data_IF_705948468327
#
_entry.id   IF_705948468327
#
_cell.length_a   1.000
_cell.length_b   1.000
_cell.length_c   1.000
_cell.angle_alpha   90.00
_cell.angle_beta   90.00
_cell.angle_gamma   90.00
#
_symmetry.space_group_name_H-M   'P 1'
#
loop_
_entity.id
_entity.type
_entity.pdbx_description
1 polymer ?
#
# COMPACT_ATOMS: atom_id res chain seq x y z
N UNK A 1 2.57 -2.06 8.67
CA UNK A 1 0.66 -2.67 8.86
C UNK A 1 0.49 -3.60 7.35
N UNK A 2 0.36 -4.29 7.46
CA UNK A 2 0.13 -5.11 5.93
C UNK A 2 -1.46 -4.96 5.69
N UNK A 3 -1.24 -4.67 4.50
CA UNK A 3 -2.81 -4.01 3.23
C UNK A 3 -2.83 -4.51 2.60
N UNK A 4 -4.36 -4.76 2.03
CA UNK A 4 -4.84 -5.43 1.16
C UNK A 4 -5.43 -4.20 0.23
N UNK A 5 -5.56 -3.98 -0.88
CA UNK A 5 -5.85 -2.80 -1.67
C UNK A 5 -6.85 -4.03 -2.87
N UNK A 6 -8.05 -3.36 -2.54
CA UNK A 6 -9.11 -4.12 -3.36
C UNK A 6 -9.77 -3.14 -4.14
N UNK A 7 -10.27 -3.82 -6.16
CA UNK A 7 -10.42 -2.74 -6.82
C UNK A 7 -11.98 -2.83 -6.32
N UNK A 8 -12.51 -1.43 -6.50
CA UNK A 8 -14.53 -1.42 -5.93
C UNK A 8 -15.48 -1.16 -7.07
N UNK A 9 -16.38 -1.42 -7.38
CA UNK A 9 -17.09 -1.41 -8.66
C UNK A 9 -17.08 0.02 -9.23
N UNK A 10 -17.22 0.97 -7.92
CA UNK A 10 -17.18 2.28 -8.42
C UNK A 10 -15.78 3.03 -9.37
N UNK A 11 -14.93 2.04 -9.28
CA UNK A 11 -13.68 2.22 -9.62
C UNK A 11 -12.23 3.21 -9.00
N UNK A 12 -13.16 3.12 -7.42
CA UNK A 12 -12.60 3.34 -6.33
C UNK A 12 -11.56 1.80 -5.90
N UNK A 13 -10.54 2.63 -4.59
CA UNK A 13 -9.68 1.67 -4.40
C UNK A 13 -9.94 1.42 -2.65
N UNK A 14 -10.74 0.29 -1.97
CA UNK A 14 -10.79 -0.06 -0.82
C UNK A 14 -8.97 -0.19 -0.25
N UNK A 15 -8.70 0.42 0.50
CA UNK A 15 -7.39 0.10 1.12
C UNK A 15 -8.00 -0.86 3.02
N UNK A 16 -7.85 -2.30 2.89
CA UNK A 16 -7.74 -2.68 3.98
C UNK A 16 -6.69 -2.89 5.02
N UNK A 17 -6.79 -3.22 5.92
CA UNK A 17 -6.04 -3.99 7.32
C UNK A 17 -5.90 -5.46 6.89
N UNK A 18 -5.11 -5.92 6.77
CA UNK A 18 -5.10 -7.40 6.00
C UNK A 18 -5.14 -8.47 7.36
N UNK A 19 -4.80 -7.81 8.86
CA UNK A 19 -5.09 -8.24 10.10
C UNK A 19 -6.76 -8.64 10.50
N UNK A 20 -7.49 -7.42 9.94
CA UNK A 20 -8.99 -7.62 10.27
C UNK A 20 -9.93 -7.30 9.64
N UNK A 21 -9.45 -6.89 8.05
CA UNK A 21 -10.25 -6.86 6.39
C UNK A 21 -10.95 -5.38 7.36
N UNK A 22 -10.54 -4.81 8.26
CA UNK A 22 -11.18 -3.10 8.27
C UNK A 22 -10.41 -2.15 7.61
N UNK A 23 -11.81 -1.35 6.97
CA UNK A 23 -11.32 -0.58 5.76
C UNK A 23 -10.70 0.80 6.40
N UNK A 24 -9.26 1.07 6.01
CA UNK A 24 -8.31 2.32 6.90
C UNK A 24 -8.47 2.84 5.96
N UNK A 25 -8.79 3.13 4.23
CA UNK A 25 -9.30 4.21 3.29
C UNK A 25 -9.94 3.64 2.43
N UNK A 26 -10.68 4.34 1.81
CA UNK A 26 -11.48 4.69 0.17
C UNK A 26 -10.59 5.97 -0.57
N UNK A 27 -10.15 5.23 -2.23
CA UNK A 27 -9.51 5.90 -2.90
C UNK A 27 -10.69 6.06 -4.07
N UNK A 28 -11.12 7.39 -4.26
CA UNK A 28 -12.31 7.67 -5.39
C UNK A 28 -11.57 7.20 -6.42
N UNK A 29 -12.38 7.00 -7.73
CA UNK A 29 -12.17 6.94 -8.62
C UNK A 29 -11.11 8.14 -9.81
N UNK A 30 -10.13 7.88 -10.04
CA UNK A 30 -9.43 8.88 -10.09
C UNK A 30 -8.52 9.82 -9.70
N UNK A 31 -8.60 9.57 -8.30
CA UNK A 31 -7.84 10.02 -7.17
C UNK A 31 -6.58 8.89 -6.69
N UNK A 32 -5.47 9.84 -6.52
CA UNK A 32 -3.88 9.60 -5.75
C UNK A 32 -3.82 8.51 -7.31
N UNK A 33 -3.62 9.15 -8.46
CA UNK A 33 -2.58 8.51 -9.34
C UNK A 33 -1.17 8.36 -9.12
N UNK A 34 -0.29 8.60 -8.51
CA UNK A 34 0.50 7.99 -7.92
C UNK A 34 0.85 6.81 -7.11
N UNK A 35 0.09 6.62 -6.20
CA UNK A 35 -0.38 5.17 -5.42
C UNK A 35 -0.78 3.90 -6.33
N UNK A 36 -1.80 4.61 -7.43
CA UNK A 36 -2.94 3.70 -8.50
C UNK A 36 -1.37 3.45 -9.47
N UNK A 37 -0.48 4.14 -9.76
CA UNK A 37 0.17 3.86 -10.48
C UNK A 37 1.34 3.02 -9.88
N UNK A 38 1.83 2.60 -8.98
CA UNK A 38 2.59 2.00 -7.68
C UNK A 38 1.73 0.43 -7.83
N UNK A 39 0.46 0.57 -7.14
CA UNK A 39 -0.30 -0.78 -6.71
C UNK A 39 -0.26 -1.77 -8.32
N UNK A 40 -0.81 -0.75 -9.25
CA UNK A 40 -0.04 -1.41 -10.91
C UNK A 40 0.74 -1.93 -11.13
N UNK A 41 2.02 -1.21 -10.76
CA UNK A 41 2.94 -1.88 -11.36
C UNK A 41 3.37 -3.07 -10.39
N UNK A 42 3.05 -3.34 -9.32
CA UNK A 42 3.08 -4.77 -8.42
C UNK A 42 1.93 -5.69 -8.23
N UNK A 43 1.15 -5.21 -8.94
CA UNK A 43 -0.01 -6.39 -9.36
C UNK A 43 0.28 -6.80 -10.86
N UNK A 44 0.82 -5.94 -11.82
CA UNK A 44 1.63 -6.11 -13.10
C UNK A 44 2.52 -7.53 -12.74
N UNK A 45 3.42 -6.98 -11.98
CA UNK A 45 4.49 -8.07 -11.66
C UNK A 45 4.39 -9.68 -10.84
N UNK A 46 3.48 -9.24 -10.13
CA UNK A 46 2.73 -10.59 -9.84
C UNK A 46 2.66 -11.40 -10.52
N UNK A 47 1.18 -11.01 -11.29
CA UNK A 47 1.03 -11.62 -12.00
C UNK A 47 2.11 -12.30 -13.32
N UNK A 48 2.61 -11.52 -13.91
CA UNK A 48 4.01 -12.38 -14.19
C UNK A 48 4.72 -13.24 -13.58
N UNK A 49 4.78 -13.39 -12.30
CA UNK A 49 5.51 -14.39 -11.06
C UNK A 49 4.47 -15.35 -10.93
N UNK A 50 2.96 -15.66 -11.87
CA UNK A 50 2.00 -16.53 -11.15
C UNK A 50 1.16 -16.47 -10.16
N UNK A 51 1.47 -14.96 -9.38
CA UNK A 51 0.89 -15.02 -7.68
C UNK A 51 -0.63 -13.96 -8.27
N UNK A 52 -0.92 -14.33 -7.40
CA UNK A 52 -2.53 -13.62 -7.18
C UNK A 52 -2.64 -12.27 -6.49
N UNK A 53 -3.65 -11.89 -6.34
CA UNK A 53 -4.39 -10.77 -5.21
C UNK A 53 -4.22 -10.82 -4.09
N UNK A 54 -4.00 -11.72 -3.44
CA UNK A 54 -4.84 -11.89 -2.17
C UNK A 54 -3.73 -11.93 -0.73
N UNK A 55 -2.32 -12.15 -1.51
CA UNK A 55 -1.33 -11.68 -0.56
C UNK A 55 -1.28 -10.34 -0.51
N UNK A 56 -0.70 -10.14 0.77
CA UNK A 56 -0.63 -8.74 1.26
C UNK A 56 0.68 -8.23 0.93
N UNK A 57 0.32 -6.37 1.08
CA UNK A 57 1.39 -5.94 0.91
C UNK A 57 1.90 -4.91 2.56
N UNK A 58 3.35 -5.15 2.53
CA UNK A 58 3.58 -4.60 3.81
C UNK A 58 4.24 -3.00 3.83
N UNK A 59 3.39 -2.27 4.66
CA UNK A 59 3.98 -0.90 4.72
C UNK A 59 4.88 -0.86 5.74
N UNK A 60 6.47 -0.84 5.86
CA UNK A 60 7.41 -0.10 6.94
C UNK A 60 7.19 1.31 7.46
N UNK A 61 7.52 1.76 8.32
CA UNK A 61 8.44 2.66 8.43
C UNK A 61 9.94 2.53 9.15
N UNK A 62 10.60 3.35 8.88
CA UNK A 62 12.15 2.98 9.28
C UNK A 62 12.60 3.94 10.54
N UNK A 63 12.84 3.82 11.45
CA UNK A 63 13.20 4.62 12.43
C UNK A 63 13.71 6.28 11.99
N UNK A 64 14.38 6.88 10.64
CA UNK A 64 14.40 7.96 9.95
C UNK A 64 13.00 8.31 9.20
N UNK A 65 11.74 7.67 9.58
CA UNK A 65 10.73 8.19 9.01
C UNK A 65 10.42 7.48 7.36
N UNK A 66 11.38 7.35 6.73
CA UNK A 66 11.41 6.80 5.49
C UNK A 66 10.24 5.44 5.12
N UNK A 67 9.72 5.45 4.39
CA UNK A 67 8.48 4.39 4.09
C UNK A 67 8.86 3.26 3.21
N UNK A 68 9.15 1.75 3.42
CA UNK A 68 9.24 0.80 2.34
C UNK A 68 7.69 -0.41 2.34
N UNK A 69 7.27 0.00 1.06
CA UNK A 69 6.22 -0.80 0.62
C UNK A 69 7.21 -2.16 0.78
N UNK A 70 6.51 -3.21 1.14
CA UNK A 70 7.35 -4.90 0.74
C UNK A 70 6.11 -5.65 0.13
N UNK A 71 6.37 -6.02 -1.32
CA UNK A 71 5.53 -6.98 -1.63
C UNK A 71 5.39 -8.67 -1.21
N UNK A 72 4.58 -8.99 -0.36
CA UNK A 72 4.58 -10.21 0.54
C UNK A 72 4.50 -11.66 -0.09
N UNK A 73 4.13 -11.49 -1.39
CA UNK A 73 3.51 -12.67 -2.94
C UNK A 73 5.27 -12.44 -3.22
N UNK A 74 5.86 -11.80 -3.68
CA UNK A 74 7.16 -11.72 -4.38
C UNK A 74 8.60 -11.12 -3.87
N UNK A 75 8.49 -11.02 -2.09
CA UNK A 75 9.54 -10.37 -1.40
C UNK A 75 9.74 -9.18 -1.80
N UNK A 76 9.75 -8.71 -3.18
CA UNK A 76 9.84 -7.07 -3.82
C UNK A 76 9.65 -5.84 -2.62
N UNK A 77 11.07 -5.12 -2.95
CA UNK A 77 11.20 -4.25 -1.47
C UNK A 77 11.35 -2.83 -2.66
N UNK A 78 10.27 -2.31 -2.32
CA UNK A 78 10.41 -0.81 -2.70
C UNK A 78 10.59 0.70 -1.50
N UNK A 79 11.45 1.03 -1.72
CA UNK A 79 11.87 2.55 -0.93
C UNK A 79 10.82 3.61 -1.66
N UNK A 80 9.92 3.96 -0.87
CA UNK A 80 8.63 5.25 -1.33
C UNK A 80 9.99 6.41 -2.01
N UNK A 81 10.63 6.54 -0.79
CA UNK A 81 11.45 7.66 -0.75
C UNK A 81 11.85 7.97 -2.50
N UNK A 82 12.27 7.42 -3.18
CA UNK A 82 12.90 7.33 -4.46
C UNK A 82 11.85 7.94 -5.55
N UNK A 83 10.25 7.74 -5.08
CA UNK A 83 9.52 9.07 -6.40
C UNK A 83 9.09 9.97 -5.47
N UNK A 84 10.13 10.60 -4.63
CA UNK A 84 10.16 11.89 -4.10
C UNK A 84 9.52 12.05 -2.58
N UNK A 85 9.64 13.12 -1.60
CA UNK A 85 9.13 12.58 -0.30
C UNK A 85 7.25 13.46 -0.31
N UNK A 86 6.60 14.33 -1.01
CA UNK A 86 5.83 13.64 -1.27
C UNK A 86 4.71 13.04 -1.70
N UNK A 87 5.19 12.58 -2.78
CA UNK A 87 4.76 10.70 -3.24
C UNK A 87 4.87 10.29 -1.87
N UNK A 88 5.98 10.04 -1.08
CA UNK A 88 5.85 8.93 -0.31
C UNK A 88 5.29 9.15 0.68
N UNK A 89 4.58 10.18 0.89
CA UNK A 89 3.76 10.72 2.16
C UNK A 89 2.33 10.20 1.90
N UNK A 90 1.63 10.00 1.11
CA UNK A 90 0.84 9.26 0.15
C UNK A 90 0.17 7.88 1.23
N UNK A 91 1.65 7.40 1.20
CA UNK A 91 1.53 5.92 1.78
C UNK A 91 1.25 6.01 3.25
N UNK A 92 1.77 6.92 4.32
CA UNK A 92 1.41 7.30 5.15
C UNK A 92 0.78 7.88 6.52
N UNK A 93 -0.47 7.56 5.49
CA UNK A 93 -1.59 7.60 6.09
C UNK A 93 -2.17 6.54 6.46
N UNK A 94 -2.02 5.35 5.98
CA UNK A 94 -2.44 3.96 6.21
C UNK A 94 -1.60 3.55 7.33
N UNK A 95 -0.84 4.05 7.79
CA UNK A 95 -0.49 3.33 9.36
C UNK A 95 -1.13 4.01 10.40
N UNK A 96 -1.64 3.31 11.19
CA UNK A 96 -2.08 3.95 12.70
C UNK A 96 -1.44 5.28 13.17
N UNK A 97 -2.10 6.41 13.31
CA UNK A 97 -1.35 7.48 13.86
C UNK A 97 -0.93 6.87 15.20
N UNK A 98 0.21 7.24 15.81
CA UNK A 98 0.95 6.63 16.77
C UNK A 98 0.06 7.01 18.04
N UNK A 99 -0.91 6.22 18.27
CA UNK A 99 -1.45 6.19 19.91
C UNK A 99 -0.25 6.22 20.78
N UNK A 100 0.79 6.96 21.29
CA UNK A 100 1.07 7.10 22.47
C UNK A 100 0.80 6.26 23.70
N UNK A 101 1.09 5.03 23.91
CA UNK A 101 0.32 4.11 25.00
C UNK A 101 1.20 4.78 25.78
N UNK A 102 0.31 6.37 26.78
CA UNK A 102 0.68 6.59 28.43
C UNK A 102 0.79 5.45 29.33
#
# INVERSE_FOLDING_TARGET
RDLLFVDRPDGGVAVLAAATGETVAVIGSGADGFLRGVMRGLARERRQHGFDAEQPFRLLRQSDGRLTLVDLATERRIELISFGPTNAKVFARFLPSWRESS
#
